data_IF_260029662718
#
_entry.id   IF_260029662718
#
_cell.length_a   1.000
_cell.length_b   1.000
_cell.length_c   1.000
_cell.angle_alpha   90.00
_cell.angle_beta   90.00
_cell.angle_gamma   90.00
#
_symmetry.space_group_name_H-M   'P 1'
#
loop_
_entity.id
_entity.type
_entity.pdbx_description
1 polymer ?
#
# COMPACT_ATOMS: atom_id res chain seq x y z
N UNK A 1 6.15 17.10 2.02
CA UNK A 1 5.67 15.78 1.34
C UNK A 1 5.79 14.64 1.64
N UNK A 2 5.68 13.81 2.18
CA UNK A 2 5.72 12.29 2.66
C UNK A 2 6.13 11.63 1.97
N UNK A 3 7.28 10.67 1.57
CA UNK A 3 7.01 9.34 0.93
C UNK A 3 6.81 8.15 1.76
N UNK A 4 6.11 7.26 1.85
CA UNK A 4 5.40 5.39 2.21
C UNK A 4 5.77 4.71 1.05
N UNK A 5 7.10 3.51 1.83
CA UNK A 5 7.15 2.44 0.70
C UNK A 5 7.00 1.49 1.78
N UNK A 6 6.21 0.58 1.17
CA UNK A 6 6.16 -0.56 1.63
C UNK A 6 6.52 -1.75 0.68
N UNK A 7 6.95 -2.69 1.40
CA UNK A 7 7.49 -3.75 0.75
C UNK A 7 6.89 -5.00 1.31
N UNK A 8 6.38 -6.03 0.31
CA UNK A 8 5.56 -7.35 0.78
C UNK A 8 6.32 -8.71 0.48
N UNK A 9 5.80 -9.33 1.39
CA UNK A 9 5.93 -11.15 0.51
C UNK A 9 4.75 -11.36 0.74
N UNK A 10 4.20 -12.34 -0.04
CA UNK A 10 3.00 -12.98 -0.16
C UNK A 10 3.03 -14.46 0.39
N UNK A 11 2.32 -14.82 0.91
CA UNK A 11 2.20 -16.41 1.66
C UNK A 11 2.11 -17.41 0.26
N UNK A 12 2.45 -18.80 0.82
CA UNK A 12 2.75 -19.18 -0.15
C UNK A 12 1.34 -20.03 -1.21
N UNK A 13 1.59 -20.60 -1.81
CA UNK A 13 0.09 -20.51 -3.05
C UNK A 13 -0.82 -19.23 -3.69
N UNK A 14 -0.49 -18.26 -2.79
CA UNK A 14 -0.59 -16.74 -3.70
C UNK A 14 -0.51 -16.50 -4.81
N UNK A 15 -1.06 -16.61 -6.07
CA UNK A 15 -1.29 -16.16 -7.55
C UNK A 15 -0.60 -14.74 -7.16
N UNK A 16 0.79 -14.74 -7.86
CA UNK A 16 1.34 -13.16 -7.34
C UNK A 16 0.96 -11.77 -8.58
N UNK A 17 0.19 -12.66 -9.35
CA UNK A 17 -0.19 -11.38 -10.52
C UNK A 17 -1.76 -10.86 -10.18
N UNK A 18 -2.06 -12.34 -9.79
CA UNK A 18 -4.01 -11.75 -9.12
C UNK A 18 -3.99 -11.22 -8.02
N UNK A 19 -3.21 -11.30 -6.86
CA UNK A 19 -2.75 -10.68 -5.82
C UNK A 19 -2.09 -8.94 -5.82
N UNK A 20 -1.59 -8.96 -6.60
CA UNK A 20 -1.36 -7.46 -7.25
C UNK A 20 -2.22 -6.60 -7.66
N UNK A 21 -3.15 -6.94 -8.46
CA UNK A 21 -3.85 -6.58 -9.47
C UNK A 21 -5.12 -6.46 -8.81
N UNK A 22 -5.52 -7.50 -7.54
CA UNK A 22 -6.98 -6.75 -6.68
C UNK A 22 -5.86 -5.69 -5.38
N UNK A 23 -5.01 -5.72 -4.93
CA UNK A 23 -4.22 -5.07 -3.82
C UNK A 23 -4.59 -3.38 -4.79
N UNK A 24 -3.70 -3.42 -6.14
CA UNK A 24 -3.79 -2.02 -6.39
C UNK A 24 -5.41 -1.63 -6.87
N UNK A 25 -6.06 -2.22 -7.34
CA UNK A 25 -7.75 -1.63 -7.58
C UNK A 25 -8.56 -1.76 -6.05
N UNK A 26 -8.19 -1.82 -4.85
CA UNK A 26 -8.42 -1.16 -3.81
C UNK A 26 -7.79 -0.08 -2.79
N UNK A 27 -6.39 0.25 -3.19
CA UNK A 27 -5.64 1.08 -2.92
C UNK A 27 -5.62 2.25 -3.63
N UNK A 28 -4.78 1.85 -4.77
CA UNK A 28 -5.37 2.89 -5.69
C UNK A 28 -6.65 4.39 -5.97
N UNK A 29 -7.66 3.63 -5.79
CA UNK A 29 -8.92 4.33 -6.06
C UNK A 29 -8.57 5.41 -4.60
N UNK A 30 -8.35 5.24 -3.84
CA UNK A 30 -8.15 5.89 -2.47
C UNK A 30 -7.81 7.59 -2.70
N UNK A 31 -6.76 7.46 -3.32
CA UNK A 31 -6.36 8.92 -3.97
C UNK A 31 -7.64 9.91 -4.25
N UNK A 32 -7.63 10.90 -3.44
CA UNK A 32 -8.74 11.39 -4.06
C UNK A 32 -10.14 11.55 -3.00
N UNK A 33 -9.84 10.63 -1.95
CA UNK A 33 -10.64 9.80 -1.33
C UNK A 33 -10.57 10.40 0.21
N UNK A 34 -9.52 10.00 0.43
CA UNK A 34 -8.79 10.36 1.82
C UNK A 34 -7.77 11.75 1.44
N UNK A 35 -8.18 12.28 2.68
CA UNK A 35 -7.40 13.75 2.73
C UNK A 35 -5.73 13.43 3.06
N UNK A 36 -4.95 14.39 1.99
CA UNK A 36 -3.70 13.95 2.28
C UNK A 36 -2.86 13.13 1.24
N UNK A 37 -3.80 11.64 0.44
CA UNK A 37 -3.05 11.32 0.44
C UNK A 37 -3.09 11.78 -1.26
N UNK A 38 -1.74 11.49 -1.81
CA UNK A 38 -1.95 12.92 -3.02
C UNK A 38 -1.09 11.66 -4.12
N UNK A 39 -0.28 10.15 -4.06
CA UNK A 39 -0.18 9.23 -5.10
C UNK A 39 -0.46 7.61 -4.29
N UNK A 40 -0.56 6.92 -4.90
CA UNK A 40 -0.11 5.69 -4.61
C UNK A 40 -0.08 4.97 -5.97
N UNK A 41 0.62 4.28 -5.83
CA UNK A 41 1.34 2.43 -6.71
C UNK A 41 1.67 1.47 -6.21
N UNK A 42 1.11 0.60 -6.67
CA UNK A 42 1.02 -1.01 -6.17
C UNK A 42 1.52 -1.52 -7.37
N UNK A 43 2.79 -1.63 -7.33
CA UNK A 43 3.31 -2.91 -8.50
C UNK A 43 4.21 -4.36 -7.91
N UNK A 44 4.20 -4.73 -9.20
CA UNK A 44 4.95 -6.37 -9.20
C UNK A 44 6.38 -5.59 -8.47
N UNK A 45 7.49 -6.80 -7.81
CA UNK A 45 8.81 -6.39 -7.85
C UNK A 45 9.33 -7.46 -8.45
N UNK A 46 10.46 -7.53 -8.94
CA UNK A 46 11.12 -8.68 -9.76
C UNK A 46 12.74 -9.02 -9.39
N UNK A 47 13.11 -8.26 -8.24
CA UNK A 47 13.96 -8.56 -7.31
C UNK A 47 13.48 -8.26 -5.78
N UNK A 48 14.28 -9.04 -5.18
CA UNK A 48 13.76 -8.66 -3.54
C UNK A 48 12.57 -9.27 -3.28
N UNK A 49 11.23 -8.79 -3.00
CA UNK A 49 10.28 -8.67 -2.18
C UNK A 49 9.44 -9.05 -3.88
N UNK A 50 7.83 -9.64 -3.00
CA UNK A 50 7.19 -9.63 -4.02
C UNK A 50 6.29 -9.08 -4.55
N UNK A 51 6.21 -7.12 -3.77
CA UNK A 51 5.33 -6.29 -3.99
C UNK A 51 5.96 -5.22 -3.31
N UNK A 52 5.78 -4.40 -4.15
CA UNK A 52 5.85 -2.69 -3.46
C UNK A 52 5.19 -1.93 -3.53
N UNK A 53 5.24 -0.92 -3.00
CA UNK A 53 3.92 -0.10 -2.63
C UNK A 53 4.25 1.14 -2.23
N UNK A 54 4.23 2.43 -2.78
CA UNK A 54 5.14 3.89 -3.10
C UNK A 54 3.70 4.67 -3.17
N UNK A 55 3.76 5.89 -1.87
CA UNK A 55 2.69 5.95 -2.01
C UNK A 55 3.17 7.50 -1.58
N UNK A 56 2.70 9.04 -1.87
CA UNK A 56 2.98 10.05 -1.30
C UNK A 56 1.94 10.75 -0.51
N UNK A 57 1.98 11.36 0.88
CA UNK A 57 1.29 12.41 1.74
C UNK A 57 1.54 13.45 1.86
N UNK A 58 0.73 14.85 2.05
CA UNK A 58 0.60 15.75 2.12
C UNK A 58 2.11 16.12 3.09
N UNK A 59 1.56 15.34 4.19
CA UNK A 59 2.67 15.76 5.22
C UNK A 59 2.51 14.11 6.29
N UNK A 60 3.45 14.34 7.47
CA UNK A 60 3.35 12.97 8.70
C UNK A 60 1.97 12.86 9.40
N UNK A 61 1.17 13.92 9.61
CA UNK A 61 -0.52 13.62 10.65
C UNK A 61 -1.28 13.29 9.19
N UNK A 62 -1.14 13.83 7.83
CA UNK A 62 -2.20 12.73 6.62
C UNK A 62 -1.72 11.37 6.75
N UNK A 63 -0.42 10.84 6.90
CA UNK A 63 0.06 9.40 6.91
C UNK A 63 -0.69 8.92 7.98
N UNK A 64 -0.43 9.85 9.25
CA UNK A 64 -1.10 8.71 10.45
C UNK A 64 -2.88 8.77 10.34
N UNK A 65 -3.37 10.21 9.46
CA UNK A 65 -4.96 9.61 9.47
C UNK A 65 -5.40 8.64 8.54
N UNK A 66 -4.38 8.21 7.44
CA UNK A 66 -4.84 7.19 6.26
C UNK A 66 -4.52 6.16 6.84
N UNK A 67 -3.88 5.76 7.92
CA UNK A 67 -3.37 4.77 8.54
C UNK A 67 -4.22 3.85 9.20
N UNK A 68 -4.96 4.48 9.71
CA UNK A 68 -6.54 4.45 10.84
C UNK A 68 -7.75 5.03 9.89
N UNK A 69 -8.07 5.40 8.57
CA UNK A 69 -9.00 5.67 8.06
C UNK A 69 -9.67 4.59 7.86
N UNK A 70 -11.13 4.24 7.41
CA UNK A 70 -12.14 3.52 7.54
C UNK A 70 -11.56 2.82 6.39
N UNK A 71 -11.44 4.00 5.06
CA UNK A 71 -11.64 3.90 3.77
C UNK A 71 -10.05 3.04 3.49
N UNK A 72 -9.74 3.03 4.42
CA UNK A 72 -8.23 2.07 4.31
C UNK A 72 -8.24 0.99 4.76
N UNK A 73 -9.18 0.90 6.08
CA UNK A 73 -9.04 -0.24 6.64
C UNK A 73 -10.08 -1.08 6.19
N UNK A 74 -11.12 -0.99 4.87
CA UNK A 74 -11.64 -1.86 4.41
C UNK A 74 -10.52 -2.05 3.62
N UNK A 75 -10.18 -1.41 2.93
CA UNK A 75 -9.48 -1.67 1.27
C UNK A 75 -8.19 -3.02 1.99
N UNK A 76 -8.01 -2.54 3.12
CA UNK A 76 -6.89 -4.12 3.90
C UNK A 76 -7.46 -5.08 4.05
N UNK A 77 -8.61 -5.27 4.29
CA UNK A 77 -9.58 -6.33 4.22
C UNK A 77 -9.86 -7.13 3.26
N UNK A 78 -9.72 -6.71 2.28
CA UNK A 78 -9.22 -7.53 0.90
C UNK A 78 -8.42 -8.06 0.18
N UNK A 79 -7.17 -7.89 1.00
CA UNK A 79 -5.61 -8.43 0.87
C UNK A 79 -4.64 -8.70 1.84
N UNK A 80 -5.09 -8.37 3.15
CA UNK A 80 -3.83 -8.54 4.09
C UNK A 80 -3.78 -9.89 4.53
N UNK A 81 -4.52 -10.98 3.86
CA UNK A 81 -4.48 -12.02 4.34
C UNK A 81 -3.73 -12.86 3.28
N UNK A 82 -3.56 -12.28 2.01
CA UNK A 82 -2.62 -12.86 1.08
C UNK A 82 -1.10 -12.70 1.63
N UNK A 83 -1.12 -11.66 2.35
CA UNK A 83 0.60 -11.34 2.35
C UNK A 83 1.39 -12.32 4.10
N UNK A 84 2.24 -12.23 3.70
CA UNK A 84 3.69 -13.09 4.46
C UNK A 84 4.13 -12.19 5.42
N UNK A 85 5.10 -10.92 4.95
CA UNK A 85 5.90 -10.07 5.56
C UNK A 85 5.42 -8.94 4.88
N UNK A 86 5.96 -7.79 5.37
CA UNK A 86 5.85 -6.33 5.61
C UNK A 86 7.34 -5.90 6.32
N UNK A 87 7.77 -4.81 5.46
CA UNK A 87 8.74 -3.88 5.71
C UNK A 87 8.30 -2.77 5.62
N UNK A 88 8.78 -1.45 5.81
CA UNK A 88 7.76 -0.25 5.78
C UNK A 88 9.18 0.97 5.95
N UNK A 89 9.25 1.75 5.32
CA UNK A 89 9.98 2.74 5.47
C UNK A 89 9.45 3.83 5.13
N UNK A 90 9.11 5.41 5.70
CA UNK A 90 8.59 6.49 5.79
C UNK A 90 9.68 7.74 5.94
N UNK A 91 9.86 8.92 4.63
CA UNK A 91 10.70 9.51 5.44
C UNK A 91 9.95 10.74 4.51
N UNK A 92 10.74 12.37 5.01
CA UNK A 92 10.70 13.70 4.22
C UNK A 92 11.24 14.02 3.05
N UNK A 93 10.68 14.58 2.11
CA UNK A 93 10.99 14.92 0.94
C UNK A 93 12.02 16.33 1.50
#
# INVERSE_FOLDING_TARGET
MVKHIVLYTRKEGVEKKEAVALIESVLVPLVGKIPGLLHMEVKLAFNGMDYALYSEFESREALENYAGHPGHLAAKEHFWHFLDSRVCADYDL
#
